data_IF_718126433984
#
_entry.id   IF_718126433984
#
_cell.length_a   1.000
_cell.length_b   1.000
_cell.length_c   1.000
_cell.angle_alpha   90.00
_cell.angle_beta   90.00
_cell.angle_gamma   90.00
#
_symmetry.space_group_name_H-M   'P 1'
#
loop_
_entity.id
_entity.type
_entity.pdbx_description
1 polymer ?
#
# COMPACT_ATOMS: atom_id res chain seq x y z
N UNK A 1 -2.01 5.35 0.75
CA UNK A 1 -1.66 4.44 -0.57
C UNK A 1 -1.24 5.95 -1.35
N UNK A 2 -1.76 7.25 -1.68
CA UNK A 2 -1.42 7.87 -2.65
C UNK A 2 0.07 8.14 -2.74
N UNK A 3 1.18 7.85 -1.45
CA UNK A 3 2.42 7.84 -1.27
C UNK A 3 3.39 6.86 -2.47
N UNK A 4 2.48 5.52 -2.49
CA UNK A 4 3.05 4.36 -3.29
C UNK A 4 2.66 4.36 -4.71
N UNK A 5 1.58 5.34 -4.81
CA UNK A 5 1.50 5.96 -6.35
C UNK A 5 2.34 7.38 -6.69
N UNK A 6 3.31 7.60 -6.02
CA UNK A 6 4.50 8.50 -6.50
C UNK A 6 5.45 8.28 -7.03
N UNK A 7 5.20 7.89 -8.44
CA UNK A 7 5.93 7.16 -9.48
C UNK A 7 6.81 8.63 -10.03
N UNK A 8 6.89 9.53 -9.56
CA UNK A 8 8.02 10.78 -9.97
C UNK A 8 9.51 10.40 -9.26
N UNK A 9 8.80 10.56 -8.31
CA UNK A 9 9.88 10.34 -7.01
C UNK A 9 11.10 9.18 -7.45
N UNK A 10 12.46 9.52 -6.98
CA UNK A 10 13.60 8.54 -6.98
C UNK A 10 13.19 7.77 -5.94
N UNK A 11 14.01 7.05 -6.21
CA UNK A 11 13.69 5.57 -5.37
C UNK A 11 13.83 5.35 -4.12
N UNK A 12 14.78 6.32 -3.29
CA UNK A 12 15.01 6.47 -2.10
C UNK A 12 14.35 7.65 -1.39
N UNK A 13 13.66 8.61 -2.32
CA UNK A 13 12.99 9.46 -1.47
C UNK A 13 11.50 8.63 -1.67
N UNK A 14 11.43 8.02 -2.43
CA UNK A 14 9.74 7.00 -2.49
C UNK A 14 9.66 6.15 -1.23
N UNK A 15 10.92 5.21 -0.93
CA UNK A 15 11.18 4.57 0.11
C UNK A 15 11.06 5.06 0.98
N UNK A 16 11.41 6.61 1.77
CA UNK A 16 11.53 7.01 2.93
C UNK A 16 10.14 7.64 2.84
N UNK A 17 9.23 8.41 2.36
CA UNK A 17 7.42 8.75 2.13
C UNK A 17 6.86 7.24 2.60
N UNK A 18 7.34 5.96 1.65
CA UNK A 18 6.24 4.47 2.01
C UNK A 18 6.94 4.11 3.86
N UNK A 19 7.96 4.50 4.32
CA UNK A 19 8.23 3.75 5.57
C UNK A 19 7.75 3.81 6.97
N UNK A 20 7.08 5.18 7.13
CA UNK A 20 6.32 4.87 8.22
C UNK A 20 4.56 4.24 7.61
N UNK A 21 3.80 4.58 6.50
CA UNK A 21 2.81 3.78 6.28
C UNK A 21 2.77 2.20 5.90
N UNK A 22 3.90 1.10 5.64
CA UNK A 22 4.19 0.07 5.15
C UNK A 22 4.94 -0.82 6.61
N UNK A 23 4.77 -1.94 6.64
CA UNK A 23 5.60 -2.89 7.38
C UNK A 23 6.83 -2.69 6.76
N UNK A 24 8.30 -3.03 7.98
CA UNK A 24 9.55 -3.33 7.54
C UNK A 24 9.60 -4.45 6.55
N UNK A 25 9.05 -5.29 6.71
CA UNK A 25 9.08 -6.73 5.85
C UNK A 25 8.65 -5.68 4.20
N UNK A 26 7.76 -5.23 3.91
CA UNK A 26 7.06 -4.57 3.24
C UNK A 26 8.01 -3.97 2.42
N UNK A 27 8.34 -2.56 3.05
CA UNK A 27 9.85 -1.80 3.32
C UNK A 27 10.94 -2.19 2.29
N UNK A 28 11.44 -3.76 2.73
CA UNK A 28 12.69 -4.22 2.34
C UNK A 28 12.13 -4.98 1.13
N UNK A 29 10.86 -5.44 1.26
CA UNK A 29 10.74 -6.05 -0.75
C UNK A 29 10.69 -5.04 -1.27
N UNK A 30 10.49 -3.24 -1.63
CA UNK A 30 10.47 -2.54 -2.57
C UNK A 30 11.47 -1.63 -2.27
N UNK A 31 12.70 -1.81 -1.81
CA UNK A 31 14.12 -1.35 -1.58
C UNK A 31 14.44 -1.79 -3.16
N UNK A 32 15.48 -0.66 -3.61
CA UNK A 32 16.00 -0.75 -4.85
C UNK A 32 14.61 -1.18 -6.00
N UNK A 33 13.08 -1.22 -5.91
CA UNK A 33 11.82 -0.90 -6.93
C UNK A 33 11.98 0.41 -7.40
N UNK A 34 12.03 0.64 -8.61
CA UNK A 34 11.65 1.36 -9.31
C UNK A 34 10.24 2.03 -9.40
N UNK A 35 9.62 3.15 -8.17
CA UNK A 35 8.41 3.44 -8.53
C UNK A 35 7.70 3.81 -10.20
N UNK A 36 8.16 3.87 -10.59
CA UNK A 36 7.04 3.99 -12.01
C UNK A 36 7.34 2.80 -12.65
N UNK A 37 8.01 1.38 -12.13
CA UNK A 37 7.78 0.26 -12.84
C UNK A 37 6.62 -0.49 -12.35
N UNK A 38 6.07 -0.34 -11.05
CA UNK A 38 5.46 -1.28 -9.94
C UNK A 38 3.82 -1.20 -10.36
N UNK A 39 2.92 -0.32 -10.87
CA UNK A 39 1.81 -0.94 -10.75
C UNK A 39 0.88 0.17 -12.32
N UNK A 40 1.77 0.62 -12.50
CA UNK A 40 1.27 1.99 -14.03
C UNK A 40 0.28 2.94 -13.31
N UNK A 41 -0.83 2.85 -11.64
CA UNK A 41 -0.90 3.91 -11.23
C UNK A 41 -0.39 5.26 -11.29
N UNK A 42 -1.22 5.86 -11.20
CA UNK A 42 -0.90 7.34 -10.35
C UNK A 42 -1.79 8.21 -9.37
N UNK A 43 -2.95 8.10 -9.54
CA UNK A 43 -3.50 8.48 -8.79
C UNK A 43 -4.72 7.22 -7.61
N UNK A 44 -5.22 7.77 -6.93
CA UNK A 44 -6.46 6.95 -6.46
C UNK A 44 -7.82 7.96 -7.09
N UNK A 45 -9.10 6.67 -7.32
CA UNK A 45 -9.80 7.06 -8.32
C UNK A 45 -11.40 7.66 -7.55
N UNK A 46 -10.93 7.03 -5.84
CA UNK A 46 -12.12 6.62 -5.05
C UNK A 46 -11.88 6.43 -3.77
N UNK A 47 -12.82 6.58 -2.69
CA UNK A 47 -12.31 5.41 -1.93
C UNK A 47 -12.29 4.11 -1.53
N UNK A 48 -10.98 3.55 -0.88
CA UNK A 48 -11.01 2.23 -0.29
C UNK A 48 -12.37 1.24 -0.03
N UNK A 49 -12.19 0.12 -0.21
CA UNK A 49 -13.10 -0.44 0.18
C UNK A 49 -12.88 -1.91 0.90
N UNK A 50 -13.36 -2.32 1.77
CA UNK A 50 -13.53 -3.81 2.66
C UNK A 50 -13.13 -4.34 1.42
N UNK A 51 -12.39 -5.80 1.08
CA UNK A 51 -12.37 -6.51 0.95
C UNK A 51 -12.90 -7.91 1.60
N UNK A 52 -14.68 -8.49 1.96
CA UNK A 52 -14.56 -9.26 2.56
C UNK A 52 -14.80 -8.70 3.90
N UNK A 53 -15.28 -10.06 4.91
CA UNK A 53 -15.74 -9.55 6.52
C UNK A 53 -14.47 -9.67 6.91
N UNK A 54 -14.60 -8.81 7.90
CA UNK A 54 -13.23 -8.19 8.96
C UNK A 54 -13.63 -9.30 10.00
N UNK A 55 -12.69 -10.50 9.77
CA UNK A 55 -12.65 -11.69 10.79
C UNK A 55 -11.35 -11.33 11.91
N UNK A 56 -10.85 -10.76 11.91
CA UNK A 56 -9.81 -9.77 12.86
C UNK A 56 -9.24 -8.62 12.86
N UNK A 57 -9.92 -8.14 14.14
CA UNK A 57 -9.51 -6.60 14.85
C UNK A 57 -7.94 -6.10 13.95
N UNK A 58 -6.97 -6.89 13.84
CA UNK A 58 -5.13 -6.84 13.65
C UNK A 58 -5.33 -7.03 12.53
N UNK A 59 -6.32 -7.37 11.46
CA UNK A 59 -5.97 -7.49 9.75
C UNK A 59 -7.06 -6.79 9.59
N UNK A 60 -6.72 -5.69 8.16
CA UNK A 60 -8.00 -5.35 6.97
C UNK A 60 -7.45 -6.02 5.71
N UNK A 61 -8.04 -6.67 4.73
CA UNK A 61 -8.15 -6.17 3.03
C UNK A 61 -8.71 -5.31 2.85
N UNK A 62 -8.54 -4.46 1.92
CA UNK A 62 -8.89 -3.40 1.33
C UNK A 62 -8.66 -3.29 -0.22
N UNK A 63 -9.68 -3.20 -1.07
CA UNK A 63 -9.34 -2.53 -2.74
C UNK A 63 -9.03 -0.86 -2.48
N UNK A 64 -8.17 -0.52 -3.14
CA UNK A 64 -8.04 0.57 -3.56
C UNK A 64 -8.45 1.02 -4.50
N UNK A 65 -9.60 1.51 -5.32
CA UNK A 65 -9.31 2.33 -6.70
C UNK A 65 -8.67 3.05 -7.23
N UNK A 66 -7.86 2.87 -8.62
CA UNK A 66 -6.78 3.57 -9.25
C UNK A 66 -7.06 3.96 -10.39
N UNK A 67 -6.49 4.92 -11.19
CA UNK A 67 -6.41 4.98 -12.69
C UNK A 67 -5.83 4.07 -13.31
N UNK A 68 -5.30 3.09 -13.07
CA UNK A 68 -4.75 1.86 -13.54
C UNK A 68 -5.34 0.96 -13.39
N UNK A 69 -6.10 0.52 -12.25
CA UNK A 69 -7.09 -0.55 -12.16
C UNK A 69 -7.32 -0.62 -10.33
N UNK A 70 -7.44 -2.20 -9.67
CA UNK A 70 -7.91 -1.79 -8.18
C UNK A 70 -6.21 -2.36 -7.69
N UNK A 71 -5.81 -1.91 -6.36
CA UNK A 71 -4.72 -2.21 -5.50
C UNK A 71 -5.60 -3.23 -4.84
N UNK A 72 -5.35 -4.57 -4.32
CA UNK A 72 -5.38 -5.37 -3.43
C UNK A 72 -4.23 -4.83 -2.04
N UNK A 73 -4.91 -4.29 -1.17
CA UNK A 73 -4.21 -3.71 0.01
C UNK A 73 -4.38 -4.85 1.28
N UNK A 74 -3.39 -5.23 1.64
CA UNK A 74 -3.60 -5.93 3.24
C UNK A 74 -2.79 -5.01 4.63
N UNK A 75 -3.75 -4.96 5.19
CA UNK A 75 -3.43 -3.72 6.56
C UNK A 75 -3.01 -4.73 7.96
N UNK A 76 -2.05 -3.99 8.51
CA UNK A 76 -2.02 -5.08 9.68
C UNK A 76 -1.45 -3.90 10.45
N UNK A 77 -2.23 -3.82 11.99
CA UNK A 77 -1.50 -3.38 12.92
C UNK A 77 -1.52 -3.80 14.42
N UNK A 78 -0.41 -3.46 15.12
CA UNK A 78 0.25 -4.09 16.03
C UNK A 78 -0.64 -4.04 17.67
N UNK A 79 -0.64 -4.84 18.49
CA UNK A 79 -1.94 -4.97 19.39
C UNK A 79 -1.70 -3.68 20.23
N UNK A 80 -0.66 -3.01 20.34
CA UNK A 80 -0.30 -1.88 21.30
C UNK A 80 -0.82 -0.69 20.48
N UNK A 81 -0.46 -0.55 19.11
CA UNK A 81 -0.76 -0.03 18.31
C UNK A 81 -2.00 0.70 17.55
N UNK A 82 -2.33 2.27 17.45
CA UNK A 82 -3.41 2.43 16.48
C UNK A 82 -3.12 2.90 15.06
N UNK A 83 -2.14 2.57 14.88
CA UNK A 83 -1.10 2.79 13.63
C UNK A 83 -2.14 1.62 12.00
N UNK A 84 -2.59 1.92 11.09
CA UNK A 84 -2.56 0.44 10.33
C UNK A 84 -1.12 0.54 9.33
N UNK A 85 -0.52 -0.66 9.23
CA UNK A 85 0.38 -0.57 8.24
C UNK A 85 0.54 -1.30 7.11
N UNK A 86 0.79 -0.83 5.69
CA UNK A 86 0.33 -2.19 4.64
C UNK A 86 1.35 -2.94 4.93
N UNK A 87 1.26 -4.44 4.89
CA UNK A 87 1.87 -5.20 4.78
C UNK A 87 2.17 -5.88 3.23
N UNK A 88 1.41 -5.65 2.23
CA UNK A 88 1.08 -6.31 0.96
C UNK A 88 0.18 -5.48 0.44
N UNK A 89 0.77 -4.93 -0.44
CA UNK A 89 0.30 -3.83 -1.78
C UNK A 89 0.51 -4.80 -3.27
N UNK A 90 -0.87 -4.94 -3.69
CA UNK A 90 -0.37 -5.89 -5.24
C UNK A 90 -1.95 -5.40 -6.17
N UNK A 91 -1.45 -5.48 -7.52
CA UNK A 91 -2.72 -5.31 -8.53
C UNK A 91 -3.67 -6.51 -7.83
N UNK A 92 -5.23 -5.93 -8.23
CA UNK A 92 -6.19 -7.09 -7.91
C UNK A 92 -6.74 -7.45 -9.04
N UNK A 93 -6.48 -8.78 -9.31
CA UNK A 93 -6.71 -9.62 -10.53
C UNK A 93 -8.50 -9.62 -10.87
#
# INVERSE_FOLDING_TARGET
MTAFLRTDLDPQAWSDELAPLVTPDLLDLLDGTDPAGGAGATTVTGPAVLDGEVTSPFVARVRVPTDAGELAVVLTRAADGVTWQAASINPAS
#
